data_IF_562609964320
#
_entry.id   IF_562609964320
#
_cell.length_a   1.000
_cell.length_b   1.000
_cell.length_c   1.000
_cell.angle_alpha   90.00
_cell.angle_beta   90.00
_cell.angle_gamma   90.00
#
_symmetry.space_group_name_H-M   'P 1'
#
loop_
_entity.id
_entity.type
_entity.pdbx_description
1 polymer ?
#
# COMPACT_ATOMS: atom_id res chain seq x y z
N UNK A 1 3.93 -30.73 34.79
CA UNK A 1 2.86 -30.65 33.71
C UNK A 1 3.36 -28.99 33.29
N UNK A 2 3.53 -29.44 32.00
CA UNK A 2 4.47 -27.76 31.59
C UNK A 2 2.91 -26.82 31.17
N UNK A 3 2.92 -25.49 31.41
CA UNK A 3 1.85 -24.82 31.46
C UNK A 3 1.94 -24.60 29.64
N UNK A 4 0.78 -24.36 29.55
CA UNK A 4 1.26 -23.64 27.78
C UNK A 4 1.45 -22.45 27.45
N UNK A 5 2.37 -21.69 26.67
CA UNK A 5 2.58 -20.66 26.50
C UNK A 5 1.99 -19.90 25.39
N UNK A 6 1.33 -18.99 26.30
CA UNK A 6 0.45 -17.83 25.26
C UNK A 6 1.25 -17.28 24.23
N UNK A 7 0.83 -17.27 22.88
CA UNK A 7 1.31 -17.14 21.54
C UNK A 7 1.43 -15.81 21.50
N UNK A 8 2.34 -14.66 21.97
CA UNK A 8 2.30 -13.58 21.64
C UNK A 8 1.09 -12.89 20.23
N UNK A 9 0.24 -11.95 21.18
CA UNK A 9 -1.04 -12.03 20.07
C UNK A 9 -0.11 -10.63 19.15
N UNK A 10 0.35 -11.21 17.88
CA UNK A 10 0.58 -10.31 16.68
C UNK A 10 -0.73 -9.30 16.54
N UNK A 11 0.12 -8.12 17.54
CA UNK A 11 -1.12 -6.88 17.45
C UNK A 11 -1.45 -6.50 15.46
N UNK A 12 -2.96 -6.72 15.39
CA UNK A 12 -3.36 -6.73 14.25
C UNK A 12 -2.92 -5.16 13.85
N UNK A 13 -2.44 -4.87 12.61
CA UNK A 13 -2.10 -3.91 11.71
C UNK A 13 -2.98 -2.41 11.89
N UNK A 14 -2.70 -2.30 12.65
CA UNK A 14 -3.44 -0.64 13.05
C UNK A 14 -3.76 0.16 11.92
N UNK A 15 -5.21 -0.05 11.58
CA UNK A 15 -5.65 1.05 10.34
C UNK A 15 -5.71 1.68 10.97
N UNK A 16 -4.72 2.44 10.18
CA UNK A 16 -4.66 4.04 10.23
C UNK A 16 -6.23 4.53 9.58
N UNK A 17 -6.79 5.19 10.64
CA UNK A 17 -8.25 5.71 9.50
C UNK A 17 -7.94 6.07 7.94
N UNK A 18 -9.19 5.70 7.51
CA UNK A 18 -9.36 5.98 5.93
C UNK A 18 -9.02 7.30 5.76
N UNK A 19 -8.35 7.68 4.74
CA UNK A 19 -7.77 8.64 4.18
C UNK A 19 -8.83 9.59 3.77
N UNK A 20 -8.87 11.04 3.80
CA UNK A 20 -9.85 11.59 2.70
C UNK A 20 -9.19 11.60 1.11
N UNK A 21 -10.38 11.88 0.22
CA UNK A 21 -9.96 12.30 -0.90
C UNK A 21 -8.88 12.84 -1.43
N UNK A 22 -8.73 14.15 -0.85
CA UNK A 22 -7.56 14.84 -0.75
C UNK A 22 -6.03 14.23 -0.50
N UNK A 23 -5.83 13.49 0.85
CA UNK A 23 -5.11 13.03 0.75
C UNK A 23 -4.52 11.99 0.06
N UNK A 24 -5.31 10.76 -0.04
CA UNK A 24 -5.85 10.16 -0.91
C UNK A 24 -4.93 10.35 -2.82
N UNK A 25 -5.62 11.34 -2.77
CA UNK A 25 -5.39 12.48 -4.23
C UNK A 25 -3.48 12.82 -4.03
N UNK A 26 -3.14 12.96 -3.05
CA UNK A 26 -1.77 13.75 -2.68
C UNK A 26 -0.73 12.73 -2.67
N UNK A 27 -1.31 11.09 -2.00
CA UNK A 27 -0.60 10.39 -2.07
C UNK A 27 -0.58 9.73 -3.86
N UNK A 28 -1.26 9.35 -4.53
CA UNK A 28 -1.38 9.00 -6.10
C UNK A 28 -0.50 10.15 -6.65
N UNK A 29 -0.55 11.29 -6.61
CA UNK A 29 0.33 12.18 -7.25
C UNK A 29 1.66 12.11 -6.76
N UNK A 30 1.65 12.20 -6.00
CA UNK A 30 3.62 11.70 -5.39
C UNK A 30 3.90 10.77 -5.96
N UNK A 31 3.31 9.53 -5.70
CA UNK A 31 3.98 8.34 -6.29
C UNK A 31 3.70 8.12 -7.99
N UNK A 32 3.02 8.43 -8.75
CA UNK A 32 2.62 8.74 -9.97
C UNK A 32 3.88 9.67 -10.67
N UNK A 33 4.52 10.85 -9.88
CA UNK A 33 5.09 11.55 -10.03
C UNK A 33 6.90 10.37 -9.72
N UNK A 34 6.96 9.93 -8.86
CA UNK A 34 8.17 8.80 -8.55
C UNK A 34 8.50 7.73 -9.47
N UNK A 35 7.22 7.20 -9.57
CA UNK A 35 7.43 5.71 -10.83
C UNK A 35 7.83 6.46 -12.54
N UNK A 36 7.16 7.70 -12.68
CA UNK A 36 7.40 8.35 -13.98
C UNK A 36 8.90 8.32 -13.85
N UNK A 37 9.28 9.47 -13.46
CA UNK A 37 10.66 9.46 -12.79
C UNK A 37 11.58 8.44 -13.06
N UNK A 38 11.69 7.12 -12.46
CA UNK A 38 12.51 6.06 -12.27
C UNK A 38 11.72 5.09 -13.80
N UNK A 39 11.31 5.51 -14.61
CA UNK A 39 11.02 5.25 -16.00
C UNK A 39 10.77 3.46 -15.58
N UNK A 40 9.49 3.39 -14.08
CA UNK A 40 9.47 2.05 -13.98
C UNK A 40 8.04 1.24 -14.79
N UNK A 41 7.99 2.22 -15.97
CA UNK A 41 6.38 1.57 -16.68
C UNK A 41 5.40 0.78 -16.16
N UNK A 42 5.01 1.75 -14.87
CA UNK A 42 4.35 1.26 -14.13
C UNK A 42 2.88 1.78 -14.26
N UNK A 43 1.58 0.93 -14.18
CA UNK A 43 0.36 1.74 -14.14
C UNK A 43 -0.37 1.48 -12.76
N UNK A 44 -1.39 2.15 -12.31
CA UNK A 44 -2.25 3.09 -11.60
C UNK A 44 -3.99 2.71 -12.20
N UNK A 45 -4.17 1.98 -11.34
CA UNK A 45 -5.71 2.12 -11.05
C UNK A 45 -6.24 2.13 -9.81
N UNK A 46 -8.09 2.87 -10.01
CA UNK A 46 -8.37 3.34 -8.41
C UNK A 46 -9.45 2.22 -8.45
N UNK A 47 -9.73 1.36 -7.33
CA UNK A 47 -11.31 0.80 -7.03
C UNK A 47 -12.49 1.43 -6.37
N UNK A 48 -13.71 1.05 -6.71
CA UNK A 48 -14.94 1.43 -6.70
C UNK A 48 -14.85 1.65 -4.87
N UNK A 49 -13.92 0.93 -4.60
CA UNK A 49 -14.16 0.74 -2.88
C UNK A 49 -12.70 2.05 -2.07
N UNK A 50 -12.80 2.43 -3.20
CA UNK A 50 -11.43 4.11 -2.86
C UNK A 50 -9.75 3.40 -2.22
N UNK A 51 -9.79 2.18 -2.91
CA UNK A 51 -8.46 1.49 -3.02
C UNK A 51 -7.64 1.75 -4.00
N UNK A 52 -6.38 1.82 -3.86
CA UNK A 52 -5.17 2.28 -5.25
C UNK A 52 -4.50 1.36 -5.42
N UNK A 53 -4.33 0.49 -6.59
CA UNK A 53 -3.46 -0.85 -7.14
C UNK A 53 -2.42 -0.31 -7.72
N UNK A 54 -1.38 0.02 -7.23
CA UNK A 54 -0.11 0.07 -8.46
C UNK A 54 0.70 -1.42 -8.48
N UNK A 55 0.29 -0.89 -10.06
CA UNK A 55 1.64 -2.27 -10.87
C UNK A 55 2.63 -1.85 -11.29
N UNK A 56 3.63 -2.45 -10.56
CA UNK A 56 5.03 -2.08 -11.36
C UNK A 56 5.53 -3.37 -11.81
N UNK A 57 6.02 -3.60 -13.11
CA UNK A 57 6.57 -4.71 -13.74
C UNK A 57 7.84 -4.69 -13.55
N UNK A 58 8.31 -6.44 -12.88
CA UNK A 58 9.36 -6.39 -12.57
C UNK A 58 10.49 -6.62 -13.64
N UNK A 59 11.34 -5.81 -13.73
CA UNK A 59 11.99 -5.95 -14.89
C UNK A 59 13.33 -6.99 -14.33
N UNK A 60 13.70 -8.28 -15.35
CA UNK A 60 14.86 -8.60 -15.47
C UNK A 60 16.17 -8.04 -15.71
N UNK A 61 16.81 -8.03 -14.97
CA UNK A 61 18.06 -7.51 -14.69
C UNK A 61 19.19 -8.72 -14.56
#
# INVERSE_FOLDING_TARGET
MKKPRKKPAVDAPKILGTLTDGQRASIIMIVTGLLERADLGATISHGDDGSVLIHIPARNS
#
